data_IF_215441204958
#
_entry.id   IF_215441204958
#
_cell.length_a   1.000
_cell.length_b   1.000
_cell.length_c   1.000
_cell.angle_alpha   90.00
_cell.angle_beta   90.00
_cell.angle_gamma   90.00
#
_symmetry.space_group_name_H-M   'P 1'
#
loop_
_entity.id
_entity.type
_entity.pdbx_description
1 polymer ?
#
# COMPACT_ATOMS: atom_id res chain seq x y z
N UNK A 1 29.54 -12.39 -3.98
CA UNK A 1 30.75 -12.61 -2.80
C UNK A 1 30.08 -12.20 -1.87
N UNK A 2 30.08 -12.34 -0.67
CA UNK A 2 29.97 -12.49 0.69
C UNK A 2 30.13 -10.57 1.38
N UNK A 3 31.13 -10.49 0.89
CA UNK A 3 31.60 -8.84 1.51
C UNK A 3 31.14 -7.91 1.10
N UNK A 4 30.48 -8.20 -0.16
CA UNK A 4 29.25 -7.43 -0.67
C UNK A 4 28.00 -7.33 0.37
N UNK A 5 27.53 -8.19 1.29
CA UNK A 5 26.10 -8.75 1.52
C UNK A 5 26.17 -7.21 2.86
N UNK A 6 24.71 -6.73 3.19
CA UNK A 6 24.77 -5.99 3.90
C UNK A 6 25.08 -6.54 5.25
N UNK A 7 25.22 -6.08 6.27
CA UNK A 7 25.27 -6.45 7.65
C UNK A 7 24.11 -7.47 7.83
N UNK A 8 24.23 -8.55 8.44
CA UNK A 8 23.05 -9.38 8.73
C UNK A 8 22.60 -9.51 10.01
N UNK A 9 21.01 -8.81 10.23
CA UNK A 9 20.88 -8.65 11.45
C UNK A 9 20.83 -9.91 12.51
N UNK A 10 21.61 -9.77 14.05
CA UNK A 10 22.33 -10.81 14.85
C UNK A 10 23.71 -10.20 15.37
N UNK A 11 24.56 -9.71 14.53
CA UNK A 11 25.61 -9.39 14.87
C UNK A 11 25.90 -7.88 15.41
N UNK A 12 24.56 -7.79 16.10
CA UNK A 12 24.65 -6.47 17.20
C UNK A 12 23.90 -5.72 16.62
N UNK A 13 23.05 -5.49 15.59
CA UNK A 13 22.74 -4.25 14.30
C UNK A 13 21.42 -4.90 13.98
N UNK A 14 20.63 -5.47 14.66
CA UNK A 14 18.98 -5.81 14.05
C UNK A 14 18.82 -4.90 14.21
N UNK A 15 17.25 -4.59 12.65
CA UNK A 15 16.85 -3.41 12.82
C UNK A 15 16.90 -2.46 12.41
N UNK A 16 18.53 -1.59 12.45
CA UNK A 16 18.92 -0.55 12.45
C UNK A 16 19.15 -0.13 11.00
N UNK A 17 19.95 -1.43 10.00
CA UNK A 17 20.76 -1.30 8.81
C UNK A 17 21.64 -0.54 9.01
N UNK A 18 21.84 0.07 7.56
CA UNK A 18 23.47 1.02 7.34
C UNK A 18 22.73 2.47 7.50
N UNK A 19 23.69 3.09 7.99
CA UNK A 19 23.09 4.60 8.30
C UNK A 19 22.36 5.32 6.81
N UNK A 20 22.66 4.79 5.56
CA UNK A 20 21.80 5.48 4.80
C UNK A 20 20.24 4.74 4.39
N UNK A 21 19.93 3.80 4.64
CA UNK A 21 19.30 2.89 4.68
C UNK A 21 18.25 3.26 6.10
N UNK A 22 18.54 3.37 7.09
CA UNK A 22 18.02 4.15 8.05
C UNK A 22 17.46 5.69 8.16
N UNK A 23 18.87 6.17 7.27
CA UNK A 23 18.10 7.99 6.98
C UNK A 23 17.23 8.20 6.30
N UNK A 24 17.20 7.28 5.44
CA UNK A 24 15.66 7.21 4.55
C UNK A 24 14.61 6.75 5.21
N UNK A 25 14.54 6.22 6.03
CA UNK A 25 13.42 5.29 6.49
C UNK A 25 13.12 6.37 7.64
N UNK A 26 13.91 7.29 8.54
CA UNK A 26 13.44 8.01 9.60
C UNK A 26 13.06 9.40 9.23
N UNK A 27 13.22 9.52 7.79
CA UNK A 27 12.69 10.73 7.52
C UNK A 27 11.64 10.67 6.66
N UNK A 28 11.01 9.14 6.06
CA UNK A 28 9.67 9.09 5.48
C UNK A 28 8.64 9.19 7.53
N UNK A 29 7.77 9.24 6.70
CA UNK A 29 6.38 9.21 7.84
C UNK A 29 6.32 8.41 8.76
N UNK A 30 5.48 8.33 10.15
CA UNK A 30 5.37 7.17 11.08
C UNK A 30 4.65 5.68 10.16
N UNK A 31 5.09 4.67 10.51
CA UNK A 31 4.10 3.35 9.77
C UNK A 31 2.63 3.74 10.01
N UNK A 32 2.27 4.36 11.60
CA UNK A 32 0.91 4.21 11.91
C UNK A 32 0.25 5.50 11.55
N UNK A 33 0.66 6.45 11.13
CA UNK A 33 0.06 7.95 10.24
C UNK A 33 0.04 7.43 8.70
N UNK A 34 0.86 6.70 8.17
CA UNK A 34 0.40 6.08 7.12
C UNK A 34 -0.65 4.50 7.04
N UNK A 35 -0.63 3.80 7.58
CA UNK A 35 -2.05 3.03 7.95
C UNK A 35 -3.22 3.61 8.57
N UNK A 36 -3.31 4.84 9.01
CA UNK A 36 -4.42 5.58 9.08
C UNK A 36 -5.19 6.34 7.79
N UNK A 37 -4.03 7.02 7.20
CA UNK A 37 -4.81 7.44 6.31
C UNK A 37 -4.88 6.76 5.10
N UNK A 38 -4.01 5.37 4.76
CA UNK A 38 -4.59 4.14 3.89
C UNK A 38 -6.16 3.55 4.41
N UNK A 39 -6.52 3.75 5.79
CA UNK A 39 -7.26 3.50 6.04
C UNK A 39 -8.64 4.21 5.59
N UNK A 40 -8.49 5.58 5.75
CA UNK A 40 -8.79 6.77 5.37
C UNK A 40 -9.67 6.80 3.69
N UNK A 41 -8.78 6.26 3.18
CA UNK A 41 -8.40 6.45 1.73
C UNK A 41 -9.94 5.40 1.50
N UNK A 42 -9.05 4.35 1.60
CA UNK A 42 -9.92 2.85 1.41
C UNK A 42 -11.47 2.75 1.72
N UNK A 43 -11.84 4.12 3.02
CA UNK A 43 -13.14 4.01 3.52
C UNK A 43 -14.15 5.92 2.48
N UNK A 44 -13.06 6.47 2.02
CA UNK A 44 -14.00 7.17 1.25
C UNK A 44 -13.89 6.32 -0.56
N UNK A 45 -12.86 5.74 -1.03
CA UNK A 45 -12.75 5.13 -2.24
C UNK A 45 -14.10 3.95 -2.30
N UNK A 46 -14.52 3.09 -1.32
CA UNK A 46 -15.18 2.66 -1.34
C UNK A 46 -16.97 2.92 -0.89
N UNK A 47 -16.89 3.92 -0.22
CA UNK A 47 -18.11 5.09 -0.49
C UNK A 47 -18.33 5.67 -1.59
N UNK A 48 -17.35 6.29 -2.31
CA UNK A 48 -17.52 6.78 -3.70
C UNK A 48 -18.21 5.36 -4.71
N UNK A 49 -17.58 4.35 -4.89
CA UNK A 49 -17.68 3.26 -5.60
C UNK A 49 -19.11 2.67 -5.30
N UNK A 50 -19.32 2.78 -4.04
CA UNK A 50 -21.24 1.99 -3.55
C UNK A 50 -22.10 3.24 -4.76
N UNK A 51 -21.76 4.01 -4.47
CA UNK A 51 -22.74 5.27 -5.05
C UNK A 51 -22.18 5.46 -6.73
N UNK A 52 -21.56 4.51 -7.10
CA UNK A 52 -21.24 4.78 -8.77
C UNK A 52 -21.73 3.15 -9.51
N UNK A 53 -21.91 2.16 -8.69
CA UNK A 53 -22.04 0.87 -8.45
C UNK A 53 -23.03 0.45 -7.55
N UNK A 54 -24.03 0.77 -7.80
CA UNK A 54 -25.09 0.56 -6.51
C UNK A 54 -25.68 -0.94 -6.28
N UNK A 55 -25.52 -0.84 -5.45
CA UNK A 55 -25.98 -2.83 -4.71
C UNK A 55 -24.46 -3.50 -3.87
N UNK A 56 -23.48 -2.84 -4.22
CA UNK A 56 -21.92 -2.91 -4.05
C UNK A 56 -22.24 -3.09 -2.30
N UNK A 57 -21.46 -3.64 -1.57
CA UNK A 57 -21.00 -3.89 -0.32
C UNK A 57 -19.92 -4.37 -0.12
N UNK A 58 -19.22 -3.42 0.22
CA UNK A 58 -17.59 -3.81 0.62
C UNK A 58 -17.35 -4.25 2.07
N UNK A 59 -16.79 -5.61 2.14
CA UNK A 59 -16.60 -6.12 2.91
C UNK A 59 -15.16 -6.21 3.29
N UNK A 60 -14.33 -6.44 4.90
CA UNK A 60 -12.93 -6.76 4.68
C UNK A 60 -12.82 -8.48 4.98
N UNK A 61 -12.33 -9.01 4.03
CA UNK A 61 -12.22 -10.14 3.28
C UNK A 61 -10.87 -10.90 4.28
N UNK A 62 -9.73 -10.31 4.55
CA UNK A 62 -9.15 -10.65 5.73
C UNK A 62 -8.55 -9.47 5.89
N UNK A 63 -7.66 -9.91 7.29
CA UNK A 63 -7.07 -8.82 7.83
C UNK A 63 -5.88 -8.07 7.49
N UNK A 64 -4.90 -9.15 6.44
CA UNK A 64 -3.86 -8.42 5.76
C UNK A 64 -2.46 -8.91 6.70
N UNK A 65 -1.04 -8.98 6.41
CA UNK A 65 -0.13 -9.15 7.02
C UNK A 65 0.71 -8.56 6.63
N UNK A 66 2.08 -8.29 7.35
CA UNK A 66 3.13 -7.35 7.64
C UNK A 66 4.24 -8.23 7.00
N UNK A 67 5.65 -7.91 6.36
CA UNK A 67 6.64 -8.58 6.18
C UNK A 67 7.91 -7.37 6.56
N UNK A 68 9.29 -7.51 7.11
CA UNK A 68 10.24 -7.03 6.40
C UNK A 68 10.65 -6.57 4.88
N UNK A 69 11.16 -5.50 5.13
CA UNK A 69 11.42 -4.59 3.83
C UNK A 69 12.61 -4.78 3.08
N UNK A 70 12.31 -5.79 2.33
CA UNK A 70 13.57 -6.24 1.66
C UNK A 70 14.61 -5.56 0.97
N UNK A 71 14.35 -4.17 0.31
CA UNK A 71 15.08 -3.10 0.33
C UNK A 71 15.72 -2.50 1.29
N UNK A 72 15.31 -2.54 2.31
CA UNK A 72 16.14 -1.96 3.56
C UNK A 72 16.20 -3.16 4.66
N UNK A 73 16.37 -4.18 4.20
CA UNK A 73 16.61 -5.84 4.71
C UNK A 73 17.48 -5.94 6.12
N UNK A 74 18.05 -5.03 6.54
CA UNK A 74 18.72 -4.82 8.16
C UNK A 74 18.04 -3.85 8.89
N UNK A 75 17.00 -3.29 8.40
CA UNK A 75 16.20 -2.45 9.38
C UNK A 75 15.03 -3.23 9.86
N UNK A 76 14.30 -2.12 11.10
CA UNK A 76 13.08 -2.63 11.49
C UNK A 76 11.92 -1.88 10.54
N UNK A 77 12.27 -1.84 9.77
CA UNK A 77 11.03 -1.41 8.78
C UNK A 77 10.11 -2.55 7.70
N UNK A 78 9.07 -2.21 8.42
CA UNK A 78 8.03 -2.82 7.27
C UNK A 78 6.90 -2.56 6.34
N UNK A 79 6.81 -3.38 5.61
CA UNK A 79 5.63 -3.48 4.45
C UNK A 79 4.32 -4.16 5.04
N UNK A 80 3.02 -3.32 4.97
CA UNK A 80 1.85 -3.62 5.41
C UNK A 80 0.84 -4.37 4.15
N UNK A 81 0.35 -5.14 4.25
CA UNK A 81 -0.03 -5.63 3.09
C UNK A 81 -1.49 -5.48 2.93
N UNK A 82 -1.93 -5.13 3.85
CA UNK A 82 -3.35 -4.46 4.05
C UNK A 82 -4.21 -5.34 4.32
N UNK A 83 -5.59 -5.12 4.49
CA UNK A 83 -6.68 -6.00 4.41
C UNK A 83 -7.51 -6.02 2.73
N UNK A 84 -7.71 -7.01 2.15
CA UNK A 84 -8.26 -7.82 1.42
C UNK A 84 -9.74 -7.00 1.75
N UNK A 85 -10.24 -6.19 0.52
CA UNK A 85 -11.39 -6.07 0.23
C UNK A 85 -12.41 -6.66 -0.46
N UNK A 86 -13.77 -6.64 -0.37
CA UNK A 86 -14.25 -7.30 -1.41
C UNK A 86 -15.70 -6.93 -1.66
N UNK A 87 -16.42 -6.37 -2.86
CA UNK A 87 -17.91 -6.52 -3.28
C UNK A 87 -17.98 -7.32 -4.02
N UNK A 88 -19.47 -8.06 -3.80
CA UNK A 88 -19.44 -9.27 -3.96
C UNK A 88 -20.39 -8.58 -6.05
N UNK A 89 -20.95 -7.27 -5.84
CA UNK A 89 -21.17 -6.66 -7.22
C UNK A 89 -20.21 -6.26 -8.40
N UNK A 90 -19.65 -6.50 -9.51
CA UNK A 90 -18.52 -6.38 -10.04
C UNK A 90 -19.42 -4.86 -10.92
N UNK A 91 -17.77 -4.25 -11.16
CA UNK A 91 -18.18 -3.10 -11.84
C UNK A 91 -18.52 -3.15 -13.58
N UNK A 92 -19.61 -3.04 -14.50
CA UNK A 92 -20.23 -2.83 -15.41
C UNK A 92 -19.04 -2.54 -16.09
N UNK A 93 -18.58 -2.32 -17.16
CA UNK A 93 -18.22 -2.06 -18.59
C UNK A 93 -18.41 -0.57 -18.85
N UNK A 94 -19.50 -0.97 -19.00
CA UNK A 94 -19.58 0.67 -18.69
C UNK A 94 -19.52 1.86 -18.05
N UNK A 95 -19.36 1.66 -16.63
CA UNK A 95 -18.94 1.94 -15.57
C UNK A 95 -17.66 2.54 -14.79
N UNK A 96 -16.94 1.24 -15.76
CA UNK A 96 -15.43 1.39 -15.75
C UNK A 96 -14.79 2.60 -15.56
N UNK A 97 -14.86 3.49 -16.96
CA UNK A 97 -14.14 4.21 -16.60
C UNK A 97 -14.34 5.89 -15.34
N UNK A 98 -15.64 5.68 -15.03
CA UNK A 98 -16.26 6.68 -13.85
C UNK A 98 -15.62 5.79 -12.50
N UNK A 99 -15.75 4.55 -12.53
CA UNK A 99 -15.50 3.99 -11.64
C UNK A 99 -13.80 3.92 -10.94
N UNK A 100 -13.32 3.70 -12.21
CA UNK A 100 -11.55 3.83 -12.24
C UNK A 100 -10.95 5.27 -11.50
N UNK A 101 -11.88 6.51 -12.78
CA UNK A 101 -11.35 7.68 -12.51
C UNK A 101 -11.49 8.38 -11.30
N UNK A 102 -13.04 7.76 -10.23
CA UNK A 102 -12.76 8.19 -8.99
C UNK A 102 -11.99 7.63 -8.34
N UNK A 103 -11.60 6.46 -8.17
CA UNK A 103 -10.32 6.03 -7.35
C UNK A 103 -9.40 6.84 -7.37
N UNK A 104 -8.88 6.90 -9.20
CA UNK A 104 -7.28 7.57 -9.17
C UNK A 104 -7.22 9.08 -8.69
N UNK A 105 -8.75 9.84 -8.60
CA UNK A 105 -9.08 10.65 -7.81
C UNK A 105 -8.77 10.96 -6.41
N UNK A 106 -9.17 10.16 -5.74
CA UNK A 106 -9.23 10.18 -4.66
C UNK A 106 -7.95 9.83 -4.14
N UNK A 107 -7.38 8.44 -4.74
CA UNK A 107 -5.71 8.09 -4.60
C UNK A 107 -4.78 8.84 -3.93
N UNK A 108 -5.23 10.32 -5.41
CA UNK A 108 -4.02 11.24 -5.43
C UNK A 108 -4.06 12.27 -4.34
N UNK A 109 -5.52 12.22 -3.63
CA UNK A 109 -5.50 13.17 -2.54
C UNK A 109 -4.09 12.54 -1.10
N UNK A 110 -3.74 11.02 -1.03
CA UNK A 110 -3.11 10.44 -0.51
C UNK A 110 -2.04 9.76 -0.59
N UNK A 111 -1.85 10.64 -1.58
CA UNK A 111 -0.26 10.65 -2.70
C UNK A 111 -0.46 9.40 -3.27
N UNK A 112 -1.02 8.52 -3.78
CA UNK A 112 -1.07 7.66 -4.68
C UNK A 112 -1.23 8.27 -6.06
N UNK A 113 0.21 8.64 -7.08
CA UNK A 113 -0.29 9.30 -8.09
C UNK A 113 0.32 9.04 -9.17
N UNK A 114 0.93 7.84 -9.37
CA UNK A 114 1.49 7.28 -10.07
C UNK A 114 0.29 5.93 -10.75
N UNK A 115 -0.09 6.14 -11.64
CA UNK A 115 -1.37 4.85 -12.46
C UNK A 115 -0.46 3.84 -12.93
N UNK A 116 -0.09 3.27 -13.00
CA UNK A 116 1.11 1.77 -13.53
C UNK A 116 0.06 0.98 -14.27
N UNK A 117 -0.50 0.57 -14.14
CA UNK A 117 -1.82 -0.08 -15.17
C UNK A 117 -3.21 0.29 -14.41
N UNK A 118 -3.77 0.64 -16.19
CA UNK A 118 -4.98 0.83 -16.44
C UNK A 118 -5.65 0.01 -17.58
N UNK A 119 -6.96 -0.75 -16.72
CA UNK A 119 -7.78 -1.42 -18.42
C UNK A 119 -7.97 -0.77 -18.90
N UNK A 120 -7.78 -0.80 -20.53
CA UNK A 120 -8.79 -0.06 -21.11
C UNK A 120 -9.63 -0.73 -22.09
N UNK A 121 -10.36 0.05 -22.90
CA UNK A 121 -11.35 -0.80 -23.52
C UNK A 121 -12.30 -1.75 -22.94
N UNK A 122 -13.12 -1.53 -21.58
CA UNK A 122 -13.20 -3.27 -20.95
C UNK A 122 -14.65 -3.66 -21.33
N UNK A 123 -14.70 -4.71 -21.60
CA UNK A 123 -16.10 -5.34 -21.43
C UNK A 123 -16.36 -5.91 -20.31
N UNK A 124 -17.40 -6.49 -20.32
CA UNK A 124 -17.99 -7.46 -18.76
C UNK A 124 -17.13 -8.64 -18.66
N UNK A 125 -17.03 -9.49 -19.82
CA UNK A 125 -16.24 -10.30 -19.74
C UNK A 125 -14.94 -10.35 -19.35
N UNK A 126 -13.97 -8.70 -19.49
CA UNK A 126 -12.90 -8.75 -19.33
C UNK A 126 -12.68 -8.47 -17.84
N UNK A 127 -11.48 -8.91 -17.11
CA UNK A 127 -10.91 -8.65 -16.05
C UNK A 127 -10.35 -7.14 -16.03
N UNK A 128 -11.11 -6.39 -15.32
CA UNK A 128 -10.36 -4.93 -15.43
C UNK A 128 -9.29 -4.68 -14.07
N UNK A 129 -8.76 -3.99 -14.51
CA UNK A 129 -7.75 -3.94 -13.13
C UNK A 129 -7.03 -2.29 -13.02
N UNK A 130 -6.80 -1.79 -12.24
CA UNK A 130 -6.03 -0.43 -11.74
C UNK A 130 -4.85 -0.12 -10.93
N UNK A 131 -4.15 -0.05 -10.99
CA UNK A 131 -2.71 -0.21 -9.96
C UNK A 131 -2.37 1.17 -10.02
N UNK A 132 -2.56 1.96 -8.74
CA UNK A 132 -1.37 3.49 -8.48
C UNK A 132 -0.36 3.47 -7.72
N UNK A 133 0.57 3.70 -7.43
CA UNK A 133 1.43 3.94 -6.85
C UNK A 133 1.68 5.24 -6.13
N UNK A 134 2.23 5.19 -5.22
CA UNK A 134 3.17 6.24 -4.52
C UNK A 134 4.61 6.23 -4.25
N UNK A 135 5.35 7.98 -3.94
CA UNK A 135 6.28 7.83 -4.30
C UNK A 135 7.46 6.83 -3.12
N UNK A 136 6.50 6.17 -2.24
CA UNK A 136 7.36 5.40 -1.19
C UNK A 136 7.41 3.46 -1.79
N UNK A 137 6.93 3.57 -2.67
CA UNK A 137 6.76 2.00 -2.85
C UNK A 137 5.57 1.49 -2.52
N UNK A 138 4.69 2.20 -2.37
CA UNK A 138 3.27 1.58 -1.70
C UNK A 138 2.39 1.44 -3.45
N UNK A 139 1.33 0.66 -3.17
CA UNK A 139 0.59 0.39 -4.33
C UNK A 139 -0.53 -0.28 -3.97
N UNK A 140 -1.91 0.61 -4.42
CA UNK A 140 -3.23 0.37 -4.78
C UNK A 140 -3.46 -1.02 -5.88
N UNK A 141 -4.59 -1.34 -5.35
CA UNK A 141 -4.94 -2.32 -6.68
C UNK A 141 -6.51 -2.07 -6.60
N UNK A 142 -7.42 -1.96 -7.44
CA UNK A 142 -8.36 -2.29 -7.57
C UNK A 142 -9.10 -3.03 -9.10
N UNK A 143 -9.46 -3.58 -8.96
CA UNK A 143 -9.83 -5.02 -9.63
C UNK A 143 -11.37 -5.20 -9.91
N UNK A 144 -11.81 -6.10 -11.11
CA UNK A 144 -13.38 -6.50 -11.02
C UNK A 144 -13.51 -7.56 -12.07
N UNK A 145 -13.68 -8.62 -11.84
CA UNK A 145 -14.88 -9.42 -12.93
C UNK A 145 -15.82 -10.06 -12.44
N UNK A 146 -15.79 -11.02 -11.76
CA UNK A 146 -16.98 -11.98 -11.20
C UNK A 146 -17.12 -10.78 -9.83
N UNK A 147 -16.47 -10.05 -8.98
CA UNK A 147 -17.05 -9.20 -7.62
C UNK A 147 -15.49 -8.03 -7.89
N UNK A 148 -15.38 -7.33 -7.42
CA UNK A 148 -14.97 -6.07 -7.40
C UNK A 148 -13.84 -6.69 -6.44
N UNK A 149 -12.82 -6.07 -6.21
CA UNK A 149 -11.61 -6.10 -5.10
C UNK A 149 -10.96 -5.15 -5.21
N UNK A 150 -10.41 -4.84 -3.68
CA UNK A 150 -9.12 -4.07 -3.27
C UNK A 150 -8.21 -3.93 -2.52
N UNK A 151 -7.01 -4.17 -2.58
CA UNK A 151 -5.78 -4.03 -1.72
C UNK A 151 -4.83 -3.09 -1.86
N UNK A 152 -4.78 -2.40 -0.71
CA UNK A 152 -3.75 -1.29 -0.27
C UNK A 152 -2.32 -1.84 0.71
N UNK A 153 -1.19 -2.33 -0.45
CA UNK A 153 0.11 -2.59 0.32
C UNK A 153 0.68 -1.26 0.25
N UNK A 154 1.48 -0.79 1.68
CA UNK A 154 2.19 0.22 1.93
C UNK A 154 3.75 0.21 1.35
N UNK A 155 4.41 0.91 1.24
CA UNK A 155 5.68 0.98 1.37
C UNK A 155 6.21 0.75 2.49
N UNK A 156 7.57 1.18 2.29
CA UNK A 156 8.19 0.39 3.79
C UNK A 156 8.71 2.01 4.82
N UNK A 157 8.03 1.48 6.07
CA UNK A 157 7.80 2.56 6.77
C UNK A 157 8.47 1.76 8.67
N UNK A 158 8.93 2.89 9.54
CA UNK A 158 9.02 2.34 10.85
C UNK A 158 7.77 2.79 11.16
N UNK A 159 7.58 2.06 12.65
CA UNK A 159 6.76 2.78 13.35
C UNK A 159 7.81 4.29 14.63
N UNK A 160 6.15 4.93 14.88
CA UNK A 160 7.42 5.66 15.76
C UNK A 160 8.43 5.19 16.94
N UNK A 161 7.77 4.62 17.68
CA UNK A 161 8.75 3.42 18.43
C UNK A 161 10.34 2.79 17.88
N UNK A 162 9.32 2.01 16.65
CA UNK A 162 11.33 2.09 15.99
C UNK A 162 11.86 2.61 15.83
N UNK A 163 11.28 3.93 15.44
CA UNK A 163 12.31 5.55 15.14
C UNK A 163 13.21 5.71 16.49
N UNK A 164 12.22 6.38 17.56
CA UNK A 164 13.03 6.20 18.62
C UNK A 164 14.23 5.15 19.39
N UNK A 165 13.90 4.12 19.16
CA UNK A 165 14.89 3.12 19.21
C UNK A 165 16.36 3.60 18.73
N UNK A 166 15.85 3.85 17.26
CA UNK A 166 17.28 3.59 15.62
C UNK A 166 18.05 5.06 16.64
N UNK A 167 16.73 6.12 16.67
CA UNK A 167 17.49 7.51 17.46
C UNK A 167 18.48 7.18 18.68
N UNK A 168 18.24 6.38 19.95
CA UNK A 168 18.42 6.12 20.75
C UNK A 168 20.18 5.45 20.83
N UNK A 169 19.91 3.99 19.59
CA UNK A 169 20.88 3.31 19.73
C UNK A 169 22.10 4.22 18.46
N UNK A 170 21.57 5.33 17.94
CA UNK A 170 22.67 5.65 16.83
C UNK A 170 23.85 5.92 17.69
N UNK A 171 25.15 5.91 17.04
CA UNK A 171 26.31 6.43 17.69
C UNK A 171 26.29 8.18 17.74
N UNK A 172 27.28 8.60 18.43
CA UNK A 172 26.82 10.22 18.75
C UNK A 172 28.18 10.79 18.08
#
# INVERSE_FOLDING_TARGET
MFDTMPPVKGEGDYGYGTPKELGALLARRDAEEVLADRDRMITEITAELSQIVPGGNWLRDSEGTSTPCGEFGSTDGEIDFGPHYVSQIPVPASLWPRASQAVIDIAAKYGYTDVTSRTENATDETHKDLTIRDADGGRLAFGSLEASTMQVTTGCYLTAEDKRKAREAAPK
#
